data_IF_750005788275
#
_entry.id   IF_750005788275
#
_cell.length_a   1.000
_cell.length_b   1.000
_cell.length_c   1.000
_cell.angle_alpha   90.00
_cell.angle_beta   90.00
_cell.angle_gamma   90.00
#
_symmetry.space_group_name_H-M   'P 1'
#
loop_
_entity.id
_entity.type
_entity.pdbx_description
1 polymer ?
#
# COMPACT_ATOMS: atom_id res chain seq x y z
N UNK A 1 -7.56 -8.06 20.86
CA UNK A 1 -8.17 -7.61 19.27
C UNK A 1 -9.65 -7.64 19.58
N UNK A 2 -10.54 -6.48 19.33
CA UNK A 2 -11.52 -6.19 18.74
C UNK A 2 -12.36 -7.32 17.55
N UNK A 3 -13.18 -7.65 17.72
CA UNK A 3 -13.98 -8.02 16.39
C UNK A 3 -14.02 -7.37 15.27
N UNK A 4 -14.08 -6.02 15.30
CA UNK A 4 -13.94 -5.32 14.47
C UNK A 4 -12.50 -5.37 13.71
N UNK A 5 -11.38 -4.93 14.58
CA UNK A 5 -10.14 -5.27 14.02
C UNK A 5 -9.78 -6.68 13.98
N UNK A 6 -10.11 -7.31 14.01
CA UNK A 6 -9.81 -8.98 13.75
C UNK A 6 -10.53 -9.32 12.43
N UNK A 7 -11.20 -8.33 11.56
CA UNK A 7 -12.15 -8.37 10.55
C UNK A 7 -11.58 -7.39 9.50
N UNK A 8 -10.13 -6.91 9.80
CA UNK A 8 -9.79 -5.72 8.88
C UNK A 8 -8.40 -6.69 8.08
N UNK A 9 -7.82 -7.18 7.89
CA UNK A 9 -6.73 -8.19 7.38
C UNK A 9 -7.51 -9.60 6.70
N UNK A 10 -8.98 -9.83 6.88
CA UNK A 10 -9.50 -10.72 5.98
C UNK A 10 -9.73 -10.23 4.71
N UNK A 11 -9.43 -11.54 4.05
CA UNK A 11 -10.21 -11.10 2.59
C UNK A 11 -11.50 -11.66 2.52
N UNK A 12 -12.61 -11.02 2.19
CA UNK A 12 -13.96 -11.57 1.70
C UNK A 12 -14.28 -11.87 0.45
N UNK A 13 -15.25 -12.09 0.15
CA UNK A 13 -15.78 -12.36 -1.21
C UNK A 13 -15.62 -10.81 -2.19
N UNK A 14 -15.84 -10.03 -0.87
CA UNK A 14 -15.72 -8.01 -1.46
C UNK A 14 -14.36 -8.24 -2.07
N UNK A 15 -13.34 -8.60 -1.36
CA UNK A 15 -12.25 -7.75 -1.53
C UNK A 15 -11.53 -8.82 -3.15
N UNK A 16 -11.67 -10.20 -3.22
CA UNK A 16 -11.10 -11.46 -3.43
C UNK A 16 -11.01 -11.06 -5.29
N UNK A 17 -9.97 -10.99 -5.81
CA UNK A 17 -9.75 -10.52 -7.52
C UNK A 17 -9.37 -8.44 -7.63
N UNK A 18 -10.54 -7.77 -6.60
CA UNK A 18 -10.49 -6.64 -7.18
C UNK A 18 -9.53 -5.66 -5.79
N UNK A 19 -8.15 -6.07 -5.35
CA UNK A 19 -7.56 -5.36 -4.15
C UNK A 19 -6.44 -4.64 -5.30
N UNK A 20 -5.91 -3.71 -4.85
CA UNK A 20 -4.83 -3.27 -5.57
C UNK A 20 -3.44 -3.95 -4.87
N UNK A 21 -2.14 -3.92 -5.44
CA UNK A 21 -1.49 -4.55 -5.29
C UNK A 21 -0.53 -3.91 -4.19
N UNK A 22 -1.01 -2.75 -3.78
CA UNK A 22 -0.33 -2.01 -2.69
C UNK A 22 -1.53 -2.71 -1.19
N UNK A 23 -2.25 -3.07 -1.02
CA UNK A 23 -4.01 -3.37 -0.27
C UNK A 23 -2.83 -4.55 0.84
N UNK A 24 -3.01 -3.59 2.29
CA UNK A 24 -2.48 -4.07 3.26
C UNK A 24 -2.83 -5.91 3.87
N UNK A 25 -3.62 -6.07 2.90
CA UNK A 25 -4.42 -7.86 3.08
C UNK A 25 -2.99 -8.99 2.27
N UNK A 26 -2.48 -8.32 1.66
CA UNK A 26 -1.89 -8.73 0.52
C UNK A 26 -0.05 -8.40 0.78
N UNK A 27 0.42 -8.17 2.53
CA UNK A 27 1.75 -7.90 2.89
C UNK A 27 2.18 -9.17 3.54
N UNK A 28 3.00 -9.93 2.94
CA UNK A 28 3.75 -11.12 3.19
C UNK A 28 3.87 -11.44 4.67
N UNK A 29 4.71 -10.53 5.10
CA UNK A 29 5.39 -10.40 6.76
C UNK A 29 3.68 -10.23 7.42
N UNK A 30 3.09 -9.71 7.26
CA UNK A 30 1.81 -9.41 8.31
C UNK A 30 1.00 -11.18 8.37
N UNK A 31 0.57 -11.18 7.26
CA UNK A 31 0.41 -12.60 6.95
C UNK A 31 0.88 -13.84 7.33
N UNK A 32 2.02 -13.84 7.39
CA UNK A 32 2.69 -14.65 7.89
C UNK A 32 2.67 -14.87 9.48
N UNK A 33 2.83 -13.80 10.33
CA UNK A 33 2.37 -13.28 11.99
C UNK A 33 1.64 -13.52 11.80
N UNK A 34 0.65 -13.45 11.50
CA UNK A 34 -0.81 -13.83 11.40
C UNK A 34 -1.27 -15.20 11.73
N UNK A 35 -0.60 -15.87 10.83
CA UNK A 35 -0.32 -17.43 11.13
C UNK A 35 0.72 -18.00 12.05
N UNK A 36 1.24 -17.31 12.79
CA UNK A 36 2.08 -17.70 13.59
C UNK A 36 3.48 -18.14 13.60
N UNK A 37 3.94 -17.60 11.83
CA UNK A 37 4.93 -17.90 11.33
C UNK A 37 5.66 -16.95 11.71
N UNK A 38 6.42 -16.60 12.41
CA UNK A 38 7.20 -15.58 13.61
C UNK A 38 8.48 -15.31 12.20
N UNK A 39 9.09 -16.66 12.29
CA UNK A 39 10.76 -16.17 11.38
C UNK A 39 10.34 -16.00 10.07
N UNK A 40 10.00 -16.43 9.15
CA UNK A 40 9.11 -15.83 8.13
C UNK A 40 8.92 -14.97 8.05
N UNK A 41 7.86 -14.73 9.02
CA UNK A 41 7.19 -12.84 9.06
C UNK A 41 8.72 -12.02 9.03
N UNK A 42 9.40 -12.24 10.17
CA UNK A 42 10.75 -11.60 9.89
C UNK A 42 11.89 -11.32 9.18
N UNK A 43 12.00 -12.43 8.08
CA UNK A 43 12.69 -12.35 6.94
C UNK A 43 12.42 -11.80 5.96
N UNK A 44 10.76 -11.64 5.69
CA UNK A 44 10.07 -11.00 4.53
C UNK A 44 10.07 -9.37 4.94
N UNK A 45 9.60 -9.55 6.66
CA UNK A 45 9.54 -8.22 7.22
C UNK A 45 11.03 -7.32 6.82
N UNK A 46 12.20 -7.58 6.86
CA UNK A 46 13.43 -7.67 6.07
C UNK A 46 13.62 -7.12 4.59
N UNK A 47 13.36 -8.13 4.23
CA UNK A 47 13.00 -7.59 2.03
C UNK A 47 12.08 -6.25 2.14
N UNK A 48 10.91 -6.40 2.31
CA UNK A 48 10.51 -5.26 2.27
C UNK A 48 10.86 -4.13 2.89
N UNK A 49 11.57 -4.28 3.83
CA UNK A 49 12.00 -2.82 4.32
C UNK A 49 13.50 -2.25 3.45
N UNK A 50 14.11 -3.41 3.27
CA UNK A 50 15.39 -2.83 2.44
C UNK A 50 14.61 -2.43 0.72
N UNK A 51 13.57 -3.18 0.22
CA UNK A 51 13.55 -2.85 -0.83
C UNK A 51 12.74 -1.16 -0.98
N UNK A 52 11.57 -1.15 0.27
CA UNK A 52 11.65 0.15 0.72
C UNK A 52 12.94 1.19 0.41
N UNK A 53 13.73 1.23 1.49
CA UNK A 53 14.90 1.97 1.73
C UNK A 53 15.40 2.16 -0.10
N UNK A 54 15.76 0.59 -0.92
CA UNK A 54 16.25 1.19 -2.02
C UNK A 54 15.41 2.01 -2.67
N UNK A 55 14.43 2.00 -2.59
CA UNK A 55 13.15 2.63 -3.80
C UNK A 55 13.52 4.06 -3.31
N UNK A 56 13.85 4.34 -1.92
CA UNK A 56 13.92 5.95 -1.37
C UNK A 56 15.47 6.53 -2.03
N UNK A 57 15.96 5.67 -1.79
CA UNK A 57 17.41 6.06 -2.32
C UNK A 57 17.54 5.92 -3.79
N UNK A 58 17.20 5.36 -4.57
CA UNK A 58 16.87 5.74 -6.14
C UNK A 58 16.17 6.84 -6.53
N UNK A 59 15.15 7.18 -5.39
CA UNK A 59 14.21 8.78 -6.15
C UNK A 59 15.17 9.50 -5.21
N UNK A 60 16.11 9.74 -4.43
CA UNK A 60 16.40 10.95 -3.61
C UNK A 60 17.70 11.11 -4.95
N UNK A 61 18.11 10.00 -5.46
CA UNK A 61 19.54 10.00 -6.19
C UNK A 61 18.73 10.75 -7.33
N UNK A 62 17.91 10.51 -8.30
CA UNK A 62 17.37 11.15 -9.59
C UNK A 62 16.34 12.36 -9.33
N UNK A 63 16.34 12.67 -7.95
CA UNK A 63 15.96 14.37 -7.26
C UNK A 63 14.34 14.49 -7.85
N UNK A 64 13.82 13.12 -7.44
CA UNK A 64 12.29 12.96 -7.83
C UNK A 64 11.46 13.04 -6.49
N UNK A 65 10.53 13.56 -6.08
CA UNK A 65 9.65 13.79 -5.26
C UNK A 65 8.79 12.50 -5.46
N UNK A 66 8.47 11.93 -4.12
CA UNK A 66 7.06 10.68 -4.14
C UNK A 66 5.93 11.79 -3.80
N UNK A 67 4.96 11.01 -4.62
CA UNK A 67 3.50 11.34 -4.61
C UNK A 67 2.61 10.18 -4.44
N UNK A 68 1.64 10.27 -3.73
CA UNK A 68 0.61 9.22 -3.44
C UNK A 68 0.06 9.25 -4.54
N UNK A 69 -0.36 7.90 -4.89
CA UNK A 69 -1.29 7.90 -5.97
C UNK A 69 -2.52 7.56 -6.00
N UNK A 70 -3.26 7.57 -4.83
CA UNK A 70 -4.63 7.73 -4.29
C UNK A 70 -5.04 9.43 -3.72
N UNK A 71 -4.12 10.57 -3.07
CA UNK A 71 -4.27 11.28 -2.52
C UNK A 71 -3.47 12.87 -3.26
N UNK A 72 -4.28 13.85 -2.83
CA UNK A 72 -3.77 14.75 -3.36
C UNK A 72 -3.90 16.03 -1.83
N UNK A 73 -2.83 16.80 -2.02
CA UNK A 73 -2.79 17.90 -0.86
C UNK A 73 -3.61 18.79 -1.25
N UNK A 74 -4.39 18.84 -0.21
CA UNK A 74 -5.71 20.26 -0.08
C UNK A 74 -4.82 21.73 -0.28
N UNK A 75 -5.10 22.53 -1.03
CA UNK A 75 -5.29 23.58 -0.84
C UNK A 75 -6.24 24.33 -0.23
N UNK A 76 -5.12 25.51 0.63
CA UNK A 76 -6.14 26.23 1.81
C UNK A 76 -6.23 25.65 2.86
N UNK A 77 -5.63 24.73 3.47
CA UNK A 77 -5.90 24.53 4.74
C UNK A 77 -5.41 25.24 5.85
N UNK A 78 -5.62 25.58 6.90
CA UNK A 78 -5.78 26.54 7.90
C UNK A 78 -4.45 26.68 8.32
N UNK A 79 -3.82 27.31 9.15
CA UNK A 79 -2.02 27.95 8.95
C UNK A 79 -1.51 26.79 10.32
N UNK A 80 -1.17 25.76 9.22
CA UNK A 80 -0.20 24.41 10.20
C UNK A 80 -0.56 23.50 9.68
N UNK A 81 -1.97 22.90 9.62
CA UNK A 81 -2.52 21.66 8.99
C UNK A 81 -2.23 21.32 7.73
N UNK A 82 -1.61 20.10 7.86
CA UNK A 82 -1.46 19.35 6.61
C UNK A 82 -2.97 18.34 6.30
N UNK A 83 -3.60 18.82 5.22
CA UNK A 83 -4.57 18.20 4.77
C UNK A 83 -4.60 17.39 3.54
N UNK A 84 -5.06 16.11 3.47
CA UNK A 84 -5.37 15.39 2.22
C UNK A 84 -6.34 15.14 1.69
N UNK A 85 -6.71 15.17 0.24
CA UNK A 85 -8.22 14.55 -0.37
C UNK A 85 -7.92 13.53 -0.94
N UNK A 86 -8.87 12.57 -0.98
CA UNK A 86 -8.79 11.49 -1.90
C UNK A 86 -9.05 12.06 -3.37
N UNK A 87 -8.16 11.48 -4.46
CA UNK A 87 -8.94 11.56 -5.97
C UNK A 87 -10.25 11.31 -6.37
N UNK A 88 -11.07 11.79 -7.04
CA UNK A 88 -12.13 11.58 -7.43
C UNK A 88 -11.99 11.51 -8.95
N UNK A 89 -12.90 10.73 -10.12
CA UNK A 89 -12.96 10.62 -11.23
C UNK A 89 -11.88 9.63 -11.84
N UNK A 90 -11.63 10.19 -13.03
CA UNK A 90 -10.84 8.54 -13.72
C UNK A 90 -9.81 8.27 -13.18
N UNK A 91 -9.19 8.89 -12.52
CA UNK A 91 -7.83 8.74 -11.46
C UNK A 91 -8.57 8.11 -9.82
N UNK A 92 -9.17 8.09 -9.60
CA UNK A 92 -9.74 7.82 -8.07
C UNK A 92 -9.53 6.35 -7.84
N UNK A 93 -9.28 6.12 -6.47
CA UNK A 93 -9.02 4.78 -6.22
C UNK A 93 -10.74 3.66 -6.68
N UNK A 94 -11.87 4.35 -6.10
CA UNK A 94 -12.82 2.92 -6.56
C UNK A 94 -13.34 3.56 -7.93
N UNK A 95 -12.79 4.07 -8.69
CA UNK A 95 -13.34 4.10 -10.10
C UNK A 95 -11.92 3.36 -10.86
N UNK A 96 -11.09 2.74 -10.38
CA UNK A 96 -10.40 2.11 -10.84
C UNK A 96 -10.65 0.68 -10.05
N UNK A 97 -10.94 0.20 -8.93
CA UNK A 97 -11.26 -0.91 -8.44
C UNK A 97 -12.52 -1.00 -8.92
N UNK A 98 -13.13 -0.58 -9.16
CA UNK A 98 -14.93 -0.68 -10.47
C UNK A 98 -13.80 -1.06 -11.95
N UNK A 99 -13.53 -0.50 -12.10
CA UNK A 99 -12.53 -1.17 -13.63
C UNK A 99 -11.97 -2.71 -13.48
N UNK A 100 -11.81 -2.96 -12.72
CA UNK A 100 -11.06 -3.87 -12.36
C UNK A 100 -9.63 -3.70 -12.68
N UNK A 101 -8.64 -2.60 -12.98
CA UNK A 101 -7.48 -2.46 -12.92
C UNK A 101 -6.70 -0.92 -12.21
N UNK A 102 -6.03 -0.90 -12.34
CA UNK A 102 -4.22 -0.15 -11.26
C UNK A 102 -3.45 0.47 -12.22
N UNK A 103 -3.36 1.60 -12.36
CA UNK A 103 -2.82 2.25 -13.35
C UNK A 103 -1.58 2.60 -13.02
N UNK A 104 -0.49 2.83 -13.08
CA UNK A 104 0.65 3.15 -11.90
C UNK A 104 0.84 2.75 -10.52
N UNK A 105 0.45 1.86 -10.27
CA UNK A 105 0.41 1.64 -8.66
C UNK A 105 1.58 0.18 -8.89
N UNK A 106 2.49 0.76 -8.04
CA UNK A 106 3.65 -0.33 -7.92
C UNK A 106 3.31 -1.65 -7.17
N UNK A 107 4.07 -2.74 -7.41
CA UNK A 107 3.48 -4.25 -7.10
C UNK A 107 4.97 -3.67 -5.61
N UNK A 108 4.47 -3.25 -4.12
CA UNK A 108 5.55 -2.78 -2.84
C UNK A 108 5.87 -4.22 -2.95
N UNK A 109 5.27 -5.38 -2.62
CA UNK A 109 5.42 -6.93 -1.63
C UNK A 109 6.43 -7.84 -2.76
N UNK A 110 6.46 -7.59 -3.59
CA UNK A 110 7.26 -8.56 -4.80
C UNK A 110 8.47 -8.19 -4.37
N UNK A 111 8.99 -9.29 -3.59
CA UNK A 111 10.57 -9.28 -3.65
C UNK A 111 11.29 -10.09 -4.84
N UNK A 112 11.61 -9.37 -5.51
CA UNK A 112 12.60 -10.01 -6.84
C UNK A 112 13.76 -11.16 -6.03
N UNK A 113 13.29 -12.59 -6.47
CA UNK A 113 14.59 -12.76 -6.28
C UNK A 113 15.70 -13.20 -7.53
N UNK A 114 16.98 -12.45 -6.89
CA UNK A 114 17.77 -12.32 -8.30
C UNK A 114 18.51 -14.07 -8.29
#
# INVERSE_FOLDING_TARGET
MTLFAASLNEVTSIEEGVLAPTDSRLRPDQRLAEQGRLDEAEEWKHKLEEAQRARRRSMDERGDEYRPRWFVRAEGSTEGEEVWKIKTGKDGYWEERARGGWTGVPAIFEATEE
#
